data_IF_417968869161
#
_entry.id   IF_417968869161
#
_cell.length_a   1.000
_cell.length_b   1.000
_cell.length_c   1.000
_cell.angle_alpha   90.00
_cell.angle_beta   90.00
_cell.angle_gamma   90.00
#
_symmetry.space_group_name_H-M   'P 1'
#
loop_
_entity.id
_entity.type
_entity.pdbx_description
1 polymer ?
#
# COMPACT_ATOMS: atom_id res chain seq x y z
N UNK A 1 17.24 2.51 -8.16
CA UNK A 1 16.69 3.87 -8.48
C UNK A 1 15.08 3.38 -8.11
N UNK A 2 14.55 4.42 -7.28
CA UNK A 2 13.29 4.54 -6.68
C UNK A 2 11.89 5.11 -7.46
N UNK A 3 12.55 5.12 -8.75
CA UNK A 3 11.52 5.74 -9.87
C UNK A 3 11.13 7.35 -9.45
N UNK A 4 12.18 8.13 -8.65
CA UNK A 4 11.93 9.95 -7.85
C UNK A 4 12.34 10.88 -9.33
N UNK A 5 12.66 10.44 -10.00
CA UNK A 5 13.39 11.29 -10.81
C UNK A 5 14.45 10.23 -12.36
N UNK A 6 14.91 10.52 -12.64
CA UNK A 6 15.92 10.32 -13.75
C UNK A 6 17.33 11.49 -14.36
N UNK A 7 18.32 10.68 -14.67
CA UNK A 7 19.21 11.26 -15.21
C UNK A 7 19.18 11.59 -16.60
N UNK A 8 19.35 12.49 -17.09
CA UNK A 8 19.67 13.17 -18.48
C UNK A 8 21.17 13.26 -19.02
N UNK A 9 21.56 12.63 -19.80
CA UNK A 9 22.87 12.52 -20.41
C UNK A 9 23.13 12.97 -21.83
N UNK A 10 24.14 14.16 -21.63
CA UNK A 10 24.34 14.72 -22.92
C UNK A 10 25.54 14.24 -23.28
N UNK A 11 25.75 13.68 -24.80
CA UNK A 11 26.76 13.56 -25.64
C UNK A 11 28.25 14.11 -25.57
N UNK A 12 28.22 15.88 -24.85
CA UNK A 12 29.22 16.24 -25.33
C UNK A 12 28.77 17.49 -23.63
N UNK A 13 30.18 17.70 -22.86
CA UNK A 13 29.88 19.29 -22.26
C UNK A 13 29.23 20.41 -22.42
N UNK A 14 28.10 20.67 -21.53
CA UNK A 14 27.79 21.96 -21.97
C UNK A 14 27.98 23.28 -21.07
N UNK A 15 27.30 24.36 -21.49
CA UNK A 15 27.22 25.25 -20.72
C UNK A 15 26.28 25.91 -19.52
N UNK A 16 25.73 24.21 -19.04
CA UNK A 16 25.03 24.20 -18.01
C UNK A 16 23.72 25.54 -17.92
N UNK A 17 23.53 26.16 -19.17
CA UNK A 17 22.57 27.24 -18.97
C UNK A 17 23.57 28.17 -18.02
N UNK A 18 24.71 28.65 -18.66
CA UNK A 18 25.66 30.03 -17.95
C UNK A 18 25.78 29.28 -16.89
N UNK A 19 26.08 28.37 -16.30
CA UNK A 19 26.89 27.66 -14.83
C UNK A 19 26.06 27.37 -13.89
N UNK A 20 24.87 27.64 -13.80
CA UNK A 20 23.95 27.66 -13.06
C UNK A 20 23.81 26.31 -12.43
N UNK A 21 23.80 25.68 -11.50
CA UNK A 21 23.49 24.73 -11.12
C UNK A 21 22.11 24.11 -10.69
N UNK A 22 21.45 24.21 -10.37
CA UNK A 22 19.88 24.09 -10.48
C UNK A 22 19.41 25.19 -10.97
N UNK A 23 18.26 24.55 -11.77
CA UNK A 23 17.67 25.41 -13.34
C UNK A 23 15.97 25.32 -13.06
N UNK A 24 15.10 25.79 -13.82
CA UNK A 24 13.81 25.83 -13.63
C UNK A 24 13.50 24.57 -14.82
N UNK A 25 13.22 23.26 -14.84
CA UNK A 25 12.75 22.33 -15.44
C UNK A 25 12.40 22.88 -17.27
N UNK A 26 11.38 23.75 -16.95
CA UNK A 26 11.09 24.32 -18.01
C UNK A 26 11.63 25.26 -19.11
N UNK A 27 12.52 25.71 -18.38
CA UNK A 27 13.87 26.45 -19.31
C UNK A 27 14.50 25.68 -20.16
N UNK A 28 14.52 24.55 -19.74
CA UNK A 28 15.37 23.55 -20.42
C UNK A 28 14.44 22.36 -21.63
N UNK A 29 13.31 22.00 -21.09
CA UNK A 29 12.32 21.34 -21.55
C UNK A 29 11.41 21.64 -22.24
N UNK A 30 10.75 20.95 -22.91
CA UNK A 30 9.47 21.71 -23.39
C UNK A 30 8.58 20.94 -22.17
N UNK A 31 7.37 20.43 -22.22
CA UNK A 31 6.11 20.05 -21.38
C UNK A 31 6.84 19.49 -19.65
N UNK A 32 7.84 20.34 -19.07
CA UNK A 32 8.63 20.17 -17.90
C UNK A 32 7.38 19.75 -17.18
N UNK A 33 6.42 20.44 -16.72
CA UNK A 33 5.25 20.75 -15.41
C UNK A 33 4.39 19.34 -16.16
N UNK A 34 4.14 19.33 -16.87
CA UNK A 34 3.54 17.64 -17.48
C UNK A 34 4.43 16.38 -17.10
N UNK A 35 5.49 16.20 -17.84
CA UNK A 35 6.70 15.37 -17.78
C UNK A 35 6.90 14.78 -16.51
N UNK A 36 7.30 16.05 -15.77
CA UNK A 36 8.30 16.14 -14.19
C UNK A 36 7.04 16.10 -12.96
N UNK A 37 6.10 16.38 -13.09
CA UNK A 37 4.90 16.98 -12.32
C UNK A 37 5.65 18.39 -11.85
N UNK A 38 4.39 18.73 -11.06
CA UNK A 38 4.35 19.79 -10.28
C UNK A 38 5.29 19.71 -9.17
N UNK A 39 6.27 21.28 -9.20
CA UNK A 39 7.58 21.30 -8.16
C UNK A 39 9.13 20.52 -8.85
N UNK A 40 8.43 19.62 -9.98
CA UNK A 40 9.44 19.01 -10.19
C UNK A 40 11.01 19.65 -10.45
N UNK A 41 12.45 19.28 -9.69
CA UNK A 41 13.62 19.97 -9.94
C UNK A 41 14.31 19.68 -11.00
N UNK A 42 15.16 20.41 -11.57
CA UNK A 42 16.36 20.12 -12.55
C UNK A 42 17.76 20.56 -11.87
N UNK A 43 18.52 19.91 -11.65
CA UNK A 43 19.85 19.89 -11.45
C UNK A 43 21.23 19.53 -11.84
N UNK A 44 21.98 19.93 -12.47
CA UNK A 44 23.73 19.76 -12.79
C UNK A 44 23.96 18.63 -11.54
N UNK A 45 24.61 17.62 -12.22
CA UNK A 45 25.41 16.91 -11.46
C UNK A 45 26.81 17.22 -12.31
N UNK A 46 27.28 17.39 -13.54
CA UNK A 46 28.35 17.83 -14.05
C UNK A 46 27.89 18.44 -15.24
N UNK A 47 29.32 18.76 -16.11
CA UNK A 47 28.52 19.73 -17.23
C UNK A 47 27.89 18.69 -18.65
N UNK A 48 27.50 17.54 -18.43
CA UNK A 48 26.88 16.22 -19.48
C UNK A 48 26.39 15.64 -18.71
N UNK A 49 25.75 16.04 -17.27
CA UNK A 49 24.44 15.10 -16.74
C UNK A 49 23.62 15.83 -15.83
N UNK A 50 22.51 16.11 -16.16
CA UNK A 50 21.52 16.80 -15.30
C UNK A 50 20.55 15.39 -14.86
N UNK A 51 20.44 15.68 -13.53
CA UNK A 51 19.05 15.15 -12.38
C UNK A 51 18.10 16.08 -12.73
N UNK A 52 16.96 15.50 -13.15
CA UNK A 52 15.67 15.69 -12.80
C UNK A 52 14.58 14.75 -11.80
N UNK A 53 14.60 15.56 -10.52
CA UNK A 53 13.67 14.32 -9.42
C UNK A 53 12.23 15.26 -9.71
N UNK A 54 11.69 14.72 -9.97
CA UNK A 54 9.84 14.52 -9.92
C UNK A 54 9.23 15.26 -9.24
N UNK A 55 8.19 16.02 -9.36
CA UNK A 55 7.58 16.57 -8.48
C UNK A 55 6.11 15.49 -8.51
N UNK A 56 4.43 16.23 -7.62
CA UNK A 56 3.30 15.39 -7.97
C UNK A 56 2.74 15.50 -8.87
N UNK A 57 2.71 14.32 -9.61
CA UNK A 57 2.03 14.19 -11.17
C UNK A 57 2.22 14.19 -12.08
N UNK A 58 3.91 13.72 -12.11
CA UNK A 58 4.79 13.43 -12.88
C UNK A 58 4.14 12.27 -13.55
N UNK A 59 4.17 12.48 -15.23
CA UNK A 59 3.44 11.52 -16.29
C UNK A 59 4.70 10.63 -17.01
N UNK A 60 5.57 11.15 -16.66
CA UNK A 60 7.10 10.57 -17.85
C UNK A 60 6.79 9.18 -17.35
N UNK A 61 7.00 8.22 -18.00
CA UNK A 61 7.16 6.73 -17.99
C UNK A 61 8.30 5.83 -19.02
N UNK A 62 9.12 5.19 -18.59
CA UNK A 62 9.85 4.49 -19.22
C UNK A 62 9.10 3.76 -21.06
N UNK A 63 10.13 4.17 -22.31
CA UNK A 63 9.74 3.47 -23.40
C UNK A 63 9.23 2.25 -23.36
N UNK A 64 8.48 1.80 -23.79
CA UNK A 64 8.24 0.31 -24.10
C UNK A 64 7.56 0.19 -25.62
N UNK A 65 8.17 0.05 -26.42
CA UNK A 65 7.72 -0.05 -27.89
C UNK A 65 6.71 0.63 -28.69
N UNK A 66 6.52 1.76 -27.91
CA UNK A 66 5.55 2.79 -28.23
C UNK A 66 6.23 3.59 -28.78
N UNK A 67 5.63 4.27 -30.34
CA UNK A 67 6.36 5.49 -30.79
C UNK A 67 6.61 6.61 -29.51
N UNK A 68 7.95 7.67 -29.43
CA UNK A 68 8.32 8.75 -28.47
C UNK A 68 6.64 9.30 -28.43
N UNK A 69 6.27 9.84 -27.11
CA UNK A 69 5.34 10.79 -27.08
C UNK A 69 5.84 11.44 -25.95
N UNK A 70 5.18 12.86 -25.24
CA UNK A 70 5.02 13.37 -24.48
C UNK A 70 5.53 12.45 -22.72
N UNK A 71 4.63 11.52 -22.84
CA UNK A 71 4.72 10.74 -21.66
C UNK A 71 5.78 9.76 -21.65
N UNK A 72 7.17 9.30 -22.95
CA UNK A 72 7.94 8.64 -22.90
C UNK A 72 9.48 8.91 -23.02
N UNK A 73 8.92 10.21 -23.15
CA UNK A 73 10.07 11.06 -23.75
C UNK A 73 10.45 12.53 -23.10
N UNK A 74 11.82 13.01 -22.89
CA UNK A 74 11.84 14.47 -22.55
C UNK A 74 12.29 14.99 -24.05
N UNK A 75 11.93 16.18 -24.24
CA UNK A 75 11.92 17.44 -24.77
C UNK A 75 12.32 18.27 -24.60
N UNK A 76 13.77 18.51 -25.28
CA UNK A 76 14.66 19.48 -25.35
C UNK A 76 14.64 20.75 -26.22
N UNK A 77 14.50 21.87 -25.36
CA UNK A 77 14.12 23.32 -25.99
C UNK A 77 15.54 23.32 -26.96
N UNK A 78 15.51 23.79 -28.56
CA UNK A 78 16.38 24.02 -28.81
C UNK A 78 16.64 25.49 -28.64
N UNK A 79 18.22 25.51 -28.94
CA UNK A 79 18.78 27.24 -28.47
C UNK A 79 19.01 27.14 -27.05
N UNK A 80 18.62 26.69 -26.39
CA UNK A 80 18.81 26.79 -25.11
C UNK A 80 20.51 26.57 -24.97
N UNK A 81 21.11 25.04 -24.73
CA UNK A 81 22.30 24.70 -24.20
C UNK A 81 23.41 24.91 -25.60
N UNK A 82 24.17 25.32 -25.22
CA UNK A 82 25.71 25.10 -26.19
C UNK A 82 26.35 24.47 -25.55
N UNK A 83 27.54 23.85 -26.57
CA UNK A 83 28.26 23.20 -26.23
C UNK A 83 29.87 23.93 -25.77
N UNK A 84 29.73 23.40 -24.76
CA UNK A 84 31.11 24.37 -23.75
C UNK A 84 33.15 24.02 -24.03
N UNK A 85 33.12 22.76 -25.27
CA UNK A 85 34.06 22.19 -25.51
C UNK A 85 35.08 23.14 -26.65
N UNK A 86 34.36 24.56 -27.21
CA UNK A 86 35.01 25.30 -28.49
C UNK A 86 34.62 26.43 -28.51
N UNK A 87 34.28 27.01 -27.22
CA UNK A 87 33.78 28.48 -27.53
C UNK A 87 33.27 28.64 -29.14
N UNK A 88 32.68 27.38 -29.48
CA UNK A 88 31.63 28.07 -30.66
C UNK A 88 30.32 27.63 -29.98
N UNK A 89 29.89 28.53 -30.46
CA UNK A 89 28.02 28.46 -29.99
C UNK A 89 27.08 27.82 -30.92
N UNK A 90 28.10 26.34 -30.82
CA UNK A 90 26.80 25.35 -31.36
C UNK A 90 25.71 25.64 -29.89
N UNK A 91 24.57 25.92 -30.67
CA UNK A 91 23.45 25.88 -29.79
C UNK A 91 22.76 24.22 -30.03
N UNK A 92 22.00 23.52 -28.74
CA UNK A 92 21.16 22.41 -29.05
C UNK A 92 20.29 22.52 -30.61
N UNK A 93 20.01 21.77 -31.61
CA UNK A 93 18.64 21.49 -31.91
C UNK A 93 17.68 21.11 -30.83
N UNK A 94 16.67 21.57 -31.06
CA UNK A 94 15.00 20.89 -30.57
C UNK A 94 15.28 19.36 -30.70
N UNK A 95 15.52 18.44 -29.20
CA UNK A 95 15.32 16.84 -29.79
C UNK A 95 14.84 16.32 -28.57
N UNK A 96 14.55 15.25 -28.83
CA UNK A 96 14.24 14.73 -27.31
C UNK A 96 14.68 13.18 -27.14
N UNK A 97 14.86 12.35 -25.57
CA UNK A 97 15.20 11.52 -25.35
C UNK A 97 14.33 10.67 -24.97
N UNK A 98 14.48 9.61 -25.24
CA UNK A 98 13.60 8.26 -24.72
C UNK A 98 13.75 7.92 -23.55
N UNK A 99 13.10 8.00 -22.34
CA UNK A 99 13.40 7.48 -20.68
C UNK A 99 13.29 6.17 -20.87
N UNK A 100 14.50 5.39 -20.34
CA UNK A 100 14.71 3.92 -20.27
C UNK A 100 14.57 3.94 -19.12
N UNK A 101 14.13 2.62 -19.02
CA UNK A 101 13.76 1.82 -17.31
C UNK A 101 15.08 1.67 -16.59
N UNK A 102 15.50 1.80 -15.35
CA UNK A 102 16.60 1.34 -14.44
C UNK A 102 16.94 0.21 -14.75
N UNK A 103 18.24 -0.10 -14.26
CA UNK A 103 19.07 -1.15 -14.99
C UNK A 103 18.27 -2.58 -13.47
N UNK A 104 18.15 -1.66 -12.26
CA UNK A 104 17.36 -2.43 -11.22
C UNK A 104 16.46 -1.71 -10.77
N UNK A 105 15.39 -2.13 -10.61
CA UNK A 105 13.96 -0.81 -10.52
C UNK A 105 13.46 -1.63 -9.31
N UNK A 106 13.17 -0.80 -8.44
CA UNK A 106 13.27 -0.91 -6.98
C UNK A 106 11.33 -1.94 -6.93
N UNK A 107 11.60 -3.09 -6.29
CA UNK A 107 10.10 -3.17 -6.28
C UNK A 107 9.13 -2.57 -5.45
N UNK A 108 7.78 -2.83 -5.30
CA UNK A 108 6.67 -2.45 -4.12
C UNK A 108 7.15 -3.44 -3.07
N UNK A 109 7.36 -2.72 -1.61
CA UNK A 109 7.13 -3.09 -0.73
C UNK A 109 5.46 -2.74 -0.21
N UNK A 110 4.85 -4.80 0.13
CA UNK A 110 3.76 -4.54 0.18
C UNK A 110 2.74 -5.49 1.13
N UNK A 111 2.22 -5.75 2.29
CA UNK A 111 1.70 -6.13 3.22
C UNK A 111 0.38 -6.06 3.68
N UNK A 112 -0.52 -7.05 3.91
CA UNK A 112 -1.84 -7.68 4.37
C UNK A 112 -1.84 -7.72 6.02
N UNK A 113 -2.87 -6.55 6.78
CA UNK A 113 -3.06 -6.91 7.78
C UNK A 113 -4.55 -7.37 7.49
N UNK A 114 -4.99 -8.34 8.61
CA UNK A 114 -5.93 -9.01 8.28
C UNK A 114 -6.29 -10.05 9.63
N UNK A 115 -7.24 -10.39 10.14
CA UNK A 115 -7.76 -11.70 11.28
C UNK A 115 -7.35 -12.64 10.98
N UNK A 116 -6.52 -13.45 11.82
CA UNK A 116 -6.25 -14.84 10.83
C UNK A 116 -7.78 -15.39 11.63
N UNK A 117 -8.78 -15.40 11.72
CA UNK A 117 -10.03 -16.27 12.11
C UNK A 117 -11.37 -14.92 12.25
N UNK A 118 -12.36 -14.78 11.62
CA UNK A 118 -13.13 -14.45 11.99
C UNK A 118 -15.07 -14.84 12.48
N UNK A 119 -15.50 -14.64 13.30
CA UNK A 119 -16.86 -15.59 13.20
C UNK A 119 -17.91 -15.20 12.58
N UNK A 120 -18.88 -16.38 12.39
CA UNK A 120 -19.76 -16.58 11.12
C UNK A 120 -20.59 -15.59 10.81
N UNK A 121 -20.83 -14.75 11.66
CA UNK A 121 -21.44 -13.57 12.29
C UNK A 121 -20.39 -12.22 11.66
N UNK A 122 -19.46 -12.62 11.35
CA UNK A 122 -18.47 -11.32 11.43
C UNK A 122 -17.91 -11.03 9.90
N UNK A 123 -17.82 -9.82 9.16
CA UNK A 123 -17.02 -9.15 8.39
C UNK A 123 -15.66 -9.05 8.47
N UNK A 124 -15.00 -8.95 7.29
CA UNK A 124 -13.46 -9.25 7.23
C UNK A 124 -12.77 -7.78 7.20
N UNK A 125 -12.64 -7.10 7.25
CA UNK A 125 -11.61 -5.89 6.76
C UNK A 125 -9.76 -6.78 6.35
N UNK A 126 -9.31 -6.08 5.53
CA UNK A 126 -8.15 -6.64 4.76
C UNK A 126 -7.81 -5.19 4.31
N UNK A 127 -6.50 -5.11 5.00
CA UNK A 127 -6.19 -3.53 4.69
C UNK A 127 -4.32 -3.67 3.98
N UNK A 128 -4.18 -2.93 3.71
CA UNK A 128 -3.27 -3.10 2.52
C UNK A 128 -2.53 -1.49 2.96
N UNK A 129 -2.83 -0.59 3.07
CA UNK A 129 -1.93 0.75 3.55
C UNK A 129 -0.78 0.39 4.18
N UNK A 130 -0.38 1.73 3.68
CA UNK A 130 1.45 1.09 4.11
C UNK A 130 2.63 0.39 2.91
N UNK A 131 2.11 0.33 1.34
CA UNK A 131 2.60 0.18 0.63
C UNK A 131 3.25 0.76 0.20
N UNK A 132 4.64 0.89 0.07
CA UNK A 132 5.37 1.62 -0.74
C UNK A 132 6.45 0.86 -1.79
N UNK A 133 7.27 2.38 -2.28
CA UNK A 133 7.74 1.69 -4.08
C UNK A 133 7.28 2.12 -5.17
N UNK A 134 6.13 3.03 -5.04
CA UNK A 134 5.25 3.86 -6.31
C UNK A 134 6.38 4.98 -7.09
N UNK A 135 7.09 5.42 -6.21
CA UNK A 135 8.39 6.69 -6.35
C UNK A 135 7.24 7.84 -6.32
N UNK A 136 7.33 9.00 -7.04
CA UNK A 136 6.66 9.86 -6.62
C UNK A 136 5.32 9.62 -7.14
N UNK A 137 4.58 8.23 -7.42
CA UNK A 137 3.35 8.26 -8.17
C UNK A 137 2.66 6.94 -7.51
N UNK A 138 1.26 6.95 -7.61
CA UNK A 138 0.48 5.96 -7.01
C UNK A 138 0.86 4.50 -7.69
N UNK A 139 0.57 3.28 -6.56
CA UNK A 139 0.91 1.99 -6.83
C UNK A 139 -0.87 1.64 -7.52
N UNK A 140 -0.74 0.73 -8.48
CA UNK A 140 -2.03 0.32 -8.57
C UNK A 140 -2.30 -1.40 -8.09
N UNK A 141 -3.28 -1.08 -7.63
CA UNK A 141 -3.93 -2.73 -7.08
C UNK A 141 -4.60 -3.54 -7.29
N UNK A 142 -3.97 -4.93 -7.13
CA UNK A 142 -5.06 -6.07 -7.99
C UNK A 142 -5.20 -7.28 -6.48
N UNK A 143 -6.42 -7.47 -6.50
CA UNK A 143 -7.07 -8.30 -5.27
C UNK A 143 -7.06 -9.63 -5.70
N UNK A 144 -7.16 -10.93 -5.61
CA UNK A 144 -7.25 -11.89 -5.57
C UNK A 144 -7.57 -12.70 -4.54
N UNK A 145 -7.96 -14.03 -4.73
CA UNK A 145 -8.42 -14.80 -3.67
C UNK A 145 -7.99 -16.60 -4.12
N UNK A 146 -7.49 -17.29 -3.33
CA UNK A 146 -7.43 -18.82 -3.64
C UNK A 146 -8.19 -19.32 -2.44
N UNK A 147 -8.48 -20.36 -2.89
CA UNK A 147 -9.30 -21.11 -2.02
C UNK A 147 -8.53 -22.56 -2.11
N UNK A 148 -8.34 -23.08 -1.05
CA UNK A 148 -7.58 -24.52 0.03
C UNK A 148 -8.88 -25.57 -0.65
N UNK A 149 -10.04 -25.36 -0.49
CA UNK A 149 -11.05 -26.10 -0.66
C UNK A 149 -11.91 -26.60 -2.30
N UNK A 150 -12.17 -27.43 -2.54
CA UNK A 150 -13.23 -27.19 -4.22
C UNK A 150 -14.33 -27.03 -3.87
N UNK A 151 -14.93 -26.00 -4.99
CA UNK A 151 -16.56 -26.02 -4.99
C UNK A 151 -16.49 -26.72 -4.90
N UNK A 152 -17.93 -27.41 -4.02
CA UNK A 152 -18.33 -28.84 -4.71
C UNK A 152 -19.89 -28.53 -4.98
N UNK A 153 -20.40 -27.66 -4.13
CA UNK A 153 -21.64 -27.23 -4.63
C UNK A 153 -21.98 -25.65 -5.82
N UNK A 154 -22.92 -25.67 -6.11
CA UNK A 154 -23.38 -24.91 -7.39
C UNK A 154 -23.33 -23.30 -6.41
N UNK A 155 -23.77 -23.71 -4.97
CA UNK A 155 -23.84 -22.47 -4.08
C UNK A 155 -22.82 -22.24 -4.05
N UNK A 156 -21.42 -23.11 -3.61
CA UNK A 156 -19.98 -22.66 -3.20
C UNK A 156 -19.61 -21.99 -4.58
N UNK A 157 -19.94 -22.36 -5.65
CA UNK A 157 -19.31 -22.18 -6.90
C UNK A 157 -20.08 -20.48 -7.06
N UNK A 158 -21.32 -20.00 -6.62
CA UNK A 158 -21.76 -18.63 -7.00
C UNK A 158 -21.40 -17.85 -6.01
N UNK A 159 -21.24 -18.13 -4.70
CA UNK A 159 -20.57 -17.58 -3.87
C UNK A 159 -18.99 -17.11 -4.10
N UNK A 160 -18.45 -18.29 -4.42
CA UNK A 160 -16.98 -17.62 -4.91
C UNK A 160 -16.98 -16.64 -6.04
N UNK A 161 -17.72 -16.82 -7.33
CA UNK A 161 -17.78 -16.22 -8.09
C UNK A 161 -18.27 -14.58 -7.49
N UNK A 162 -19.32 -14.72 -6.54
CA UNK A 162 -19.19 -13.26 -6.20
C UNK A 162 -18.67 -12.45 -5.35
N UNK A 163 -17.97 -13.14 -4.56
CA UNK A 163 -16.44 -12.60 -3.89
C UNK A 163 -15.05 -12.49 -5.19
N UNK A 164 -15.20 -13.08 -5.92
CA UNK A 164 -14.13 -12.07 -6.71
C UNK A 164 -14.83 -11.44 -8.01
N UNK A 165 -16.03 -11.18 -7.90
CA UNK A 165 -16.51 -9.92 -8.64
C UNK A 165 -16.35 -9.11 -7.71
N UNK A 166 -16.59 -9.08 -6.29
CA UNK A 166 -16.38 -7.58 -5.31
C UNK A 166 -14.55 -7.58 -5.55
N UNK A 167 -14.29 -8.35 -5.67
CA UNK A 167 -12.17 -8.40 -5.89
C UNK A 167 -12.21 -7.48 -6.88
N UNK A 168 -12.94 -7.75 -8.00
CA UNK A 168 -12.55 -6.90 -9.08
C UNK A 168 -12.81 -5.45 -8.87
N UNK A 169 -14.43 -5.28 -8.13
CA UNK A 169 -14.62 -4.04 -8.14
C UNK A 169 -13.79 -3.21 -7.41
N UNK A 170 -13.16 -3.89 -6.29
CA UNK A 170 -12.09 -3.27 -5.65
C UNK A 170 -10.71 -2.87 -6.60
N UNK A 171 -10.44 -3.74 -7.67
CA UNK A 171 -9.48 -3.21 -8.16
C UNK A 171 -9.49 -2.15 -9.22
N UNK A 172 -11.37 -2.18 -9.53
CA UNK A 172 -11.33 -0.83 -10.23
C UNK A 172 -11.22 0.68 -9.47
N UNK A 173 -11.35 0.13 -8.27
CA UNK A 173 -11.47 1.37 -7.90
C UNK A 173 -10.55 1.68 -7.29
N UNK A 174 -8.84 1.18 -6.91
CA UNK A 174 -7.37 1.42 -6.69
C UNK A 174 -8.04 0.96 -5.23
N UNK A 175 -8.63 -0.04 -4.73
CA UNK A 175 -8.73 0.41 -3.03
C UNK A 175 -7.78 -0.67 -2.53
N UNK A 176 -7.15 -0.09 -1.83
CA UNK A 176 -6.04 -0.25 -0.89
C UNK A 176 -6.41 -1.30 0.30
N UNK A 177 -7.47 -1.10 0.67
CA UNK A 177 -8.77 -1.62 1.75
C UNK A 177 -9.50 -1.97 1.53
N UNK A 178 -10.43 -3.52 1.49
CA UNK A 178 -11.20 -4.50 0.62
C UNK A 178 -11.75 -4.20 2.41
N UNK A 179 -13.46 -4.26 2.55
CA UNK A 179 -14.10 -4.81 3.69
C UNK A 179 -15.19 -5.79 2.82
N UNK A 180 -15.08 -7.04 3.43
CA UNK A 180 -16.21 -8.02 3.35
C UNK A 180 -17.20 -8.06 4.15
N UNK A 181 -18.17 -8.64 3.92
CA UNK A 181 -19.48 -8.45 4.67
C UNK A 181 -19.18 -10.20 5.40
N UNK A 182 -20.26 -10.35 6.30
CA UNK A 182 -20.65 -11.69 6.54
C UNK A 182 -21.03 -12.69 5.99
N UNK A 183 -21.62 -12.67 5.05
CA UNK A 183 -22.30 -13.57 4.37
C UNK A 183 -21.48 -13.62 2.54
N UNK A 184 -20.08 -12.83 2.69
CA UNK A 184 -19.49 -12.46 1.74
C UNK A 184 -18.44 -14.02 1.51
N UNK A 185 -18.30 -14.57 2.88
CA UNK A 185 -17.31 -15.59 2.93
C UNK A 185 -18.19 -16.67 3.64
N UNK A 186 -18.11 -18.27 2.82
CA UNK A 186 -18.46 -19.08 3.33
C UNK A 186 -18.19 -19.83 4.89
N UNK A 187 -19.19 -19.86 5.63
CA UNK A 187 -18.73 -20.56 7.17
C UNK A 187 -17.78 -21.89 7.04
N UNK A 188 -17.04 -22.15 7.67
CA UNK A 188 -15.83 -23.58 7.87
C UNK A 188 -15.09 -23.04 6.73
N UNK A 189 -14.84 -22.24 6.25
CA UNK A 189 -14.16 -22.12 5.24
C UNK A 189 -12.54 -21.62 5.32
N UNK A 190 -11.82 -21.67 5.47
CA UNK A 190 -10.24 -20.83 4.55
C UNK A 190 -10.21 -20.10 3.21
N UNK A 191 -9.69 -18.90 3.58
CA UNK A 191 -9.40 -18.37 2.08
C UNK A 191 -8.04 -17.52 2.37
N UNK A 192 -7.05 -17.54 1.07
CA UNK A 192 -5.89 -16.89 0.96
C UNK A 192 -6.49 -16.20 -0.11
N UNK A 193 -6.06 -14.37 0.79
CA UNK A 193 -6.45 -13.59 0.01
C UNK A 193 -5.27 -12.75 -0.30
N UNK A 194 -4.62 -12.19 -1.58
CA UNK A 194 -3.70 -11.84 -2.46
C UNK A 194 -3.50 -10.45 -2.55
N UNK A 195 -2.83 -9.72 -2.78
CA UNK A 195 -2.85 -8.18 -3.15
C UNK A 195 -1.48 -8.07 -4.21
N UNK A 196 -1.57 -7.81 -5.16
CA UNK A 196 -1.14 -7.21 -5.95
C UNK A 196 -0.52 -5.94 -5.76
N UNK A 197 0.52 -5.21 -5.81
CA UNK A 197 0.94 -4.37 -5.93
C UNK A 197 1.61 -3.78 -7.18
N UNK A 198 1.89 -2.60 -8.41
CA UNK A 198 2.36 -2.80 -9.50
C UNK A 198 2.85 -1.24 -9.41
N UNK A 199 4.04 -1.03 -9.23
CA UNK A 199 4.86 0.47 -9.41
C UNK A 199 4.52 0.58 -11.11
N UNK A 200 4.54 2.26 -11.40
CA UNK A 200 5.29 2.66 -12.96
C UNK A 200 5.87 2.02 -13.91
N UNK A 201 7.10 1.17 -13.54
CA UNK A 201 7.71 0.65 -14.23
C UNK A 201 7.04 -0.73 -14.25
N UNK A 202 6.06 -1.80 -13.84
CA UNK A 202 5.96 -2.44 -14.07
C UNK A 202 6.50 -3.38 -13.61
N UNK A 203 6.74 -3.39 -12.38
CA UNK A 203 7.37 -3.93 -10.86
C UNK A 203 6.07 -4.24 -10.16
N UNK A 204 5.77 -5.58 -9.93
CA UNK A 204 4.89 -6.07 -9.02
C UNK A 204 5.29 -6.88 -7.67
N UNK A 205 4.90 -6.79 -6.98
CA UNK A 205 4.88 -7.72 -5.57
C UNK A 205 3.62 -8.17 -5.03
N UNK A 206 3.50 -9.42 -4.41
CA UNK A 206 2.11 -10.03 -4.21
C UNK A 206 2.73 -9.99 -2.72
N UNK A 207 1.46 -9.71 -1.73
CA UNK A 207 1.35 -9.97 -0.54
C UNK A 207 0.19 -11.04 0.16
N UNK A 208 -0.01 -11.81 0.68
CA UNK A 208 -0.92 -12.67 1.34
C UNK A 208 -1.41 -12.78 2.98
N UNK A 209 -2.48 -13.26 3.21
CA UNK A 209 -3.20 -13.22 4.20
C UNK A 209 -4.41 -14.39 4.31
N UNK A 210 -4.11 -14.83 4.81
CA UNK A 210 -4.83 -16.55 5.39
C UNK A 210 -6.42 -15.85 6.20
N UNK A 211 -6.92 -16.13 6.00
CA UNK A 211 -8.70 -15.75 7.17
C UNK A 211 -9.46 -17.29 6.69
N UNK A 212 -9.47 -17.53 8.40
CA UNK A 212 -10.46 -18.89 8.54
C UNK A 212 -11.79 -18.34 8.94
N UNK A 213 -13.00 -18.05 7.87
CA UNK A 213 -14.44 -18.34 8.35
C UNK A 213 -14.81 -19.39 9.47
N UNK A 214 -14.95 -18.96 10.41
CA UNK A 214 -15.41 -20.11 11.77
C UNK A 214 -16.79 -20.40 11.26
N UNK A 215 -16.71 -21.84 11.24
CA UNK A 215 -18.65 -22.43 10.69
C UNK A 215 -19.44 -21.78 12.68
N UNK A 216 -19.07 -22.16 13.07
CA UNK A 216 -19.50 -21.59 14.80
C UNK A 216 -19.89 -19.94 15.36
N UNK A 217 -20.43 -19.57 15.51
CA UNK A 217 -20.89 -17.85 16.25
C UNK A 217 -19.52 -18.12 17.51
N UNK A 218 -18.41 -17.63 17.08
CA UNK A 218 -17.19 -17.24 18.40
C UNK A 218 -17.49 -15.93 18.42
N UNK A 219 -17.88 -15.51 19.98
CA UNK A 219 -17.87 -14.35 20.00
C UNK A 219 -16.57 -13.41 20.08
N UNK A 220 -16.50 -12.76 19.43
CA UNK A 220 -15.43 -11.59 19.11
C UNK A 220 -15.56 -10.83 20.40
N UNK A 221 -14.52 -10.71 20.61
CA UNK A 221 -14.42 -10.28 22.58
C UNK A 221 -13.53 -8.62 22.31
N UNK A 222 -14.06 -7.77 22.22
CA UNK A 222 -13.02 -6.63 21.58
C UNK A 222 -13.12 -5.56 23.05
N UNK A 223 -11.79 -5.28 23.65
CA UNK A 223 -11.66 -4.65 24.62
C UNK A 223 -11.72 -3.33 24.29
N UNK A 224 -13.16 -2.40 25.18
CA UNK A 224 -13.06 -0.94 24.99
C UNK A 224 -11.79 -0.26 25.94
N UNK A 225 -11.34 0.85 25.02
CA UNK A 225 -10.25 1.26 25.35
C UNK A 225 -9.03 0.89 24.92
N UNK A 226 -8.14 1.87 25.55
CA UNK A 226 -6.79 1.75 25.34
C UNK A 226 -5.97 -0.03 25.33
N UNK A 227 -4.87 -0.18 24.14
CA UNK A 227 -4.49 -1.79 24.20
C UNK A 227 -3.55 -1.72 25.27
N UNK A 228 -2.63 0.16 25.78
CA UNK A 228 -2.09 -0.10 26.75
C UNK A 228 -2.61 0.74 27.76
N UNK A 229 -2.71 0.66 29.21
CA UNK A 229 -2.83 1.50 30.34
C UNK A 229 -2.09 1.77 31.07
N UNK A 230 -1.58 2.98 31.37
CA UNK A 230 -0.59 3.14 32.47
C UNK A 230 -1.29 3.73 33.75
N UNK A 231 -0.77 3.21 34.93
CA UNK A 231 -1.83 3.20 35.82
C UNK A 231 -0.33 3.96 37.20
N UNK A 232 -0.59 4.56 38.43
CA UNK A 232 0.28 5.00 38.81
C UNK A 232 0.01 4.20 40.57
N UNK A 233 0.74 3.78 40.84
CA UNK A 233 0.79 2.63 42.37
C UNK A 233 0.09 3.27 43.39
N UNK A 234 0.21 5.03 43.49
CA UNK A 234 -0.22 5.96 44.49
C UNK A 234 -1.82 6.54 44.12
N UNK A 235 -2.25 6.23 42.89
CA UNK A 235 -3.43 6.05 42.55
C UNK A 235 -4.65 5.11 43.25
N UNK A 236 -5.30 5.39 44.19
CA UNK A 236 -6.48 4.73 44.43
C UNK A 236 -7.17 4.08 43.38
N UNK A 237 -7.22 4.45 42.16
CA UNK A 237 -8.09 4.16 41.03
C UNK A 237 -8.16 2.17 40.85
N UNK A 238 -9.54 2.10 40.31
CA UNK A 238 -9.42 0.85 39.82
C UNK A 238 -9.30 1.05 38.19
N UNK A 239 -8.83 -0.09 37.90
CA UNK A 239 -8.64 -0.30 36.33
C UNK A 239 -10.24 -0.98 35.87
N UNK A 240 -10.79 0.01 35.24
CA UNK A 240 -12.02 -0.49 34.27
C UNK A 240 -11.37 -1.76 32.99
N UNK A 241 -11.89 -2.82 33.15
CA UNK A 241 -11.63 -3.31 31.70
C UNK A 241 -13.20 -3.82 31.17
N UNK A 242 -13.47 -3.00 30.13
CA UNK A 242 -14.89 -3.05 29.49
C UNK A 242 -14.49 -4.32 28.28
N UNK A 243 -15.75 -5.39 28.32
CA UNK A 243 -15.93 -5.79 26.54
C UNK A 243 -17.25 -5.62 26.52
N UNK A 244 -17.14 -4.96 24.70
CA UNK A 244 -18.49 -5.24 24.06
C UNK A 244 -18.17 -6.51 23.31
N UNK A 245 -20.07 -7.57 23.67
CA UNK A 245 -20.23 -8.13 22.68
C UNK A 245 -20.21 -7.45 21.56
N UNK A 246 -19.65 -7.80 20.05
CA UNK A 246 -20.59 -7.33 19.27
C UNK A 246 -22.11 -8.02 18.80
N UNK A 247 -22.74 -7.56 18.57
CA UNK A 247 -24.57 -7.76 18.53
C UNK A 247 -24.01 -8.80 16.82
N UNK A 248 -24.47 -10.02 17.09
CA UNK A 248 -24.75 -11.02 16.29
C UNK A 248 -25.72 -11.09 15.05
N UNK A 249 -25.36 -10.26 14.17
CA UNK A 249 -26.07 -9.56 13.27
C UNK A 249 -26.44 -10.74 12.15
N UNK A 250 -26.01 -12.01 12.42
CA UNK A 250 -27.08 -13.30 11.80
C UNK A 250 -27.32 -14.53 12.35
N UNK A 251 -27.42 -14.29 13.67
CA UNK A 251 -28.15 -15.12 14.20
C UNK A 251 -29.64 -14.59 14.90
N UNK A 252 -30.61 -15.54 14.18
CA UNK A 252 -31.90 -15.26 14.78
C UNK A 252 -31.95 -14.78 16.57
N UNK A 253 -32.86 -13.36 16.86
CA UNK A 253 -33.08 -12.97 18.29
C UNK A 253 -33.11 -14.10 19.25
N UNK A 254 -33.19 -15.59 18.91
CA UNK A 254 -33.38 -16.50 19.99
C UNK A 254 -32.23 -16.96 20.64
N UNK A 255 -31.22 -16.59 20.26
CA UNK A 255 -29.85 -17.22 21.36
C UNK A 255 -29.71 -16.06 22.31
N UNK A 256 -30.44 -16.53 23.31
CA UNK A 256 -29.93 -15.61 24.23
C UNK A 256 -28.51 -15.39 24.81
N UNK A 257 -28.55 -14.12 25.23
CA UNK A 257 -27.19 -13.23 25.79
C UNK A 257 -26.45 -14.07 26.93
N UNK A 258 -27.55 -14.84 27.89
CA UNK A 258 -27.37 -15.33 28.81
C UNK A 258 -26.70 -16.96 28.78
N UNK A 259 -26.16 -17.14 27.49
CA UNK A 259 -25.19 -18.68 27.52
C UNK A 259 -23.71 -18.14 27.50
N UNK A 260 -23.18 -17.11 27.81
CA UNK A 260 -22.07 -16.65 27.40
C UNK A 260 -21.78 -16.63 28.67
N UNK A 261 -19.73 -17.53 29.41
CA UNK A 261 -19.58 -17.17 30.24
C UNK A 261 -18.11 -16.53 30.08
N UNK A 262 -17.61 -15.68 31.25
CA UNK A 262 -16.60 -14.57 30.79
C UNK A 262 -15.62 -15.06 31.89
N UNK A 263 -14.31 -15.07 31.38
CA UNK A 263 -13.24 -15.82 32.38
C UNK A 263 -11.92 -14.94 32.12
N UNK A 264 -11.83 -13.86 33.21
CA UNK A 264 -11.08 -12.94 33.29
C UNK A 264 -9.47 -13.81 33.75
N UNK A 265 -8.75 -13.30 33.17
CA UNK A 265 -6.86 -13.99 33.65
C UNK A 265 -6.50 -12.35 33.46
N UNK A 266 -5.58 -12.70 34.88
CA UNK A 266 -4.46 -11.59 34.79
C UNK A 266 -2.93 -12.10 34.85
N UNK A 267 -2.12 -11.95 34.04
CA UNK A 267 -0.95 -12.30 33.74
C UNK A 267 0.37 -11.16 34.43
N UNK A 268 1.32 -11.53 35.24
CA UNK A 268 2.34 -10.43 35.49
C UNK A 268 3.50 -10.98 34.53
N UNK A 269 4.04 -9.44 33.47
CA UNK A 269 5.34 -9.91 32.99
C UNK A 269 6.71 -10.03 34.01
N UNK A 270 7.37 -10.83 34.03
CA UNK A 270 8.67 -10.63 35.18
C UNK A 270 9.64 -10.94 34.13
N UNK A 271 10.31 -9.97 34.05
CA UNK A 271 11.60 -10.01 32.91
C UNK A 271 10.95 -10.54 31.46
N UNK A 272 11.78 -10.91 30.86
CA UNK A 272 10.79 -11.38 29.56
C UNK A 272 9.89 -12.70 29.27
N UNK A 273 9.82 -12.81 30.98
CA UNK A 273 8.79 -14.21 30.72
C UNK A 273 7.53 -14.03 31.51
N UNK A 274 6.20 -14.44 31.22
CA UNK A 274 4.77 -14.33 31.79
C UNK A 274 4.60 -14.87 32.62
N UNK A 275 4.67 -14.44 33.86
CA UNK A 275 4.19 -15.40 34.97
C UNK A 275 2.73 -15.22 35.79
N UNK A 276 1.99 -16.46 35.57
CA UNK A 276 0.46 -16.51 35.83
C UNK A 276 0.52 -15.97 37.39
N UNK A 277 0.47 -14.62 37.93
CA UNK A 277 -0.28 -14.53 39.12
C UNK A 277 -1.60 -14.09 38.76
N UNK A 278 -2.62 -15.63 39.45
CA UNK A 278 -4.04 -15.84 39.95
C UNK A 278 -3.94 -14.12 40.81
N UNK A 279 -4.87 -13.27 40.56
CA UNK A 279 -5.40 -12.14 41.33
C UNK A 279 -6.73 -13.00 41.72
N UNK A 280 -6.36 -13.26 43.08
CA UNK A 280 -7.71 -13.54 43.48
C UNK A 280 -9.00 -13.38 43.72
N UNK A 281 -8.52 -11.57 43.39
CA UNK A 281 -9.79 -10.96 43.58
C UNK A 281 -10.58 -10.75 41.86
N UNK A 282 -10.30 -11.45 40.77
CA UNK A 282 -11.09 -11.36 39.48
C UNK A 282 -11.64 -12.31 39.63
N UNK A 283 -11.91 -13.48 40.45
CA UNK A 283 -12.78 -14.56 40.35
C UNK A 283 -14.37 -14.07 40.69
N UNK A 284 -14.30 -12.96 41.61
CA UNK A 284 -16.03 -12.07 41.88
C UNK A 284 -16.60 -11.95 40.87
N UNK A 285 -16.43 -11.63 39.53
CA UNK A 285 -16.88 -10.80 38.93
C UNK A 285 -17.10 -11.82 37.55
N UNK A 286 -17.94 -12.66 37.84
CA UNK A 286 -18.80 -13.78 36.52
C UNK A 286 -20.29 -13.07 36.73
#
# INVERSE_FOLDING_TARGET
>A
DGGNGLDVLFDSPTNMIDGEWDIDCATLFEYAAQQFGADGTCSWTNSSALRVTFGAGAQIVPFDYVAATEKNAAYLKGGVLKNDLDGATLTSAAQYAEAQKPLHPVAPAISITAPESVGVCDGVVLDARGATGGGSRDLTYSWGVLTSWDAETDADMASVAALKAKLQQADAAGAVTLGLAFDDLLAGRAYDFLIAATNFLGVTTTAYATVDKLASPAPSVQFQGAATQTMVRSDKKSLKLDVALPKLACIDANVSSTALGFAWRAWRLAGATYVRDLVPELAEYT
#
